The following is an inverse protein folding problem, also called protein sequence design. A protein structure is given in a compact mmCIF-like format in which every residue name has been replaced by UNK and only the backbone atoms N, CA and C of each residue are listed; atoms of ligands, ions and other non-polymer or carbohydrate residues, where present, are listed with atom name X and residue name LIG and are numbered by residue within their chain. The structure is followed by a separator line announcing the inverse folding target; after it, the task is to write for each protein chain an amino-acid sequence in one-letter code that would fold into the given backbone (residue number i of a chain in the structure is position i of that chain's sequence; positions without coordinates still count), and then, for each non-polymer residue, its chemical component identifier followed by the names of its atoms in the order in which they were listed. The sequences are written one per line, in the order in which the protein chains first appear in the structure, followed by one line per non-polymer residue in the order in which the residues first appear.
data_IF_035679107922
#
_entry.id   IF_035679107922
#
_cell.length_a   1.000
_cell.length_b   1.000
_cell.length_c   1.000
_cell.angle_alpha   90.00
_cell.angle_beta   90.00
_cell.angle_gamma   90.00
#
_symmetry.space_group_name_H-M   'P 1'
#
loop_
_entity.id
_entity.type
_entity.pdbx_description
1 polymer ?
#
# COMPACT_ATOMS: atom_id res chain seq x y z
N UNK A 1 12.70 -7.77 0.15
CA UNK A 1 13.63 -7.63 -1.27
C UNK A 1 14.27 -5.86 -1.18
N UNK A 2 14.29 -5.39 0.16
CA UNK A 2 14.75 -3.96 0.38
C UNK A 2 16.09 -3.90 1.00
N UNK A 3 17.17 -5.05 0.78
CA UNK A 3 18.26 -4.57 1.66
C UNK A 3 19.45 -5.34 0.29
N UNK A 4 19.51 -3.65 -0.44
CA UNK A 4 20.66 -2.99 -0.92
C UNK A 4 20.79 -3.07 -2.44
N UNK A 5 19.88 -3.21 -3.61
CA UNK A 5 19.89 -2.77 -4.76
C UNK A 5 18.79 -1.66 -4.87
N UNK A 6 17.59 -1.98 -4.59
CA UNK A 6 16.50 -0.96 -5.20
C UNK A 6 16.43 0.14 -4.06
N UNK A 7 16.75 1.28 -4.67
CA UNK A 7 16.57 2.75 -5.06
C UNK A 7 15.21 3.59 -5.64
N UNK A 8 15.11 3.08 -6.73
CA UNK A 8 13.94 3.70 -7.44
C UNK A 8 12.74 2.45 -7.40
N UNK A 9 11.78 3.43 -7.09
CA UNK A 9 10.07 2.79 -6.91
C UNK A 9 9.59 3.38 -8.30
N UNK A 10 8.95 2.88 -9.14
CA UNK A 10 8.03 3.80 -10.25
C UNK A 10 6.59 2.95 -9.81
N UNK A 11 5.43 4.03 -9.68
CA UNK A 11 4.36 3.69 -9.36
C UNK A 11 3.36 4.11 -10.72
N UNK A 12 2.89 2.43 -11.04
CA UNK A 12 1.67 3.08 -11.97
C UNK A 12 0.23 3.48 -11.96
N UNK A 13 -0.25 4.65 -11.73
CA UNK A 13 -1.40 4.88 -11.77
C UNK A 13 -1.32 6.00 -10.29
N UNK A 14 -0.53 6.92 -9.97
CA UNK A 14 0.08 6.87 -8.70
C UNK A 14 -0.82 7.68 -7.98
N UNK A 15 -1.88 8.54 -8.58
CA UNK A 15 -2.55 9.83 -8.08
C UNK A 15 -3.85 8.75 -7.47
N UNK A 16 -3.79 7.59 -7.99
CA UNK A 16 -5.33 6.89 -6.90
C UNK A 16 -4.56 6.58 -5.59
N UNK A 17 -5.95 6.76 -4.91
CA UNK A 17 -5.71 6.67 -3.28
C UNK A 17 -4.98 5.84 -2.85
N UNK A 18 -4.88 4.84 -3.01
CA UNK A 18 -4.20 3.71 -2.06
C UNK A 18 -2.48 3.64 -2.56
N UNK A 19 -2.62 4.62 -3.82
CA UNK A 19 -1.00 4.52 -4.73
C UNK A 19 -0.13 5.48 -4.14
N UNK A 20 -0.74 6.88 -3.67
CA UNK A 20 -0.50 8.02 -3.58
C UNK A 20 -0.08 7.85 -2.14
N UNK A 21 -0.36 7.60 -0.97
CA UNK A 21 -0.05 7.39 -0.12
C UNK A 21 1.36 6.85 0.47
N UNK A 22 1.20 5.42 -0.60
CA UNK A 22 2.56 4.34 -0.42
C UNK A 22 4.03 5.10 -1.07
N UNK A 23 3.90 6.03 -1.72
CA UNK A 23 4.74 6.50 -3.05
C UNK A 23 5.02 7.68 -1.94
N UNK A 24 4.39 8.70 -1.52
CA UNK A 24 5.13 9.66 -0.25
C UNK A 24 5.72 9.02 1.16
N UNK A 25 4.93 7.76 1.61
CA UNK A 25 5.71 7.26 2.64
C UNK A 25 7.45 6.33 2.32
N UNK A 26 7.12 6.32 1.10
CA UNK A 26 8.51 5.74 -0.24
C UNK A 26 9.18 6.77 0.19
N UNK A 27 8.76 7.90 -0.20
CA UNK A 27 9.61 9.33 -0.56
C UNK A 27 10.32 9.71 0.99
N UNK A 28 9.31 9.83 1.64
CA UNK A 28 10.04 10.16 3.30
C UNK A 28 11.08 9.41 3.75
N UNK A 29 11.38 7.67 3.28
CA UNK A 29 11.74 6.94 3.48
C UNK A 29 13.29 7.21 2.59
N UNK A 30 13.57 8.62 1.96
CA UNK A 30 14.42 9.11 0.97
C UNK A 30 14.84 7.66 -0.16
N UNK A 31 13.98 7.08 -0.70
CA UNK A 31 13.55 6.50 -1.61
C UNK A 31 13.60 7.31 -2.83
N UNK A 32 14.28 7.19 -4.32
CA UNK A 32 13.67 7.93 -5.82
C UNK A 32 12.38 7.26 -5.85
N UNK A 33 11.14 7.89 -6.14
CA UNK A 33 9.73 7.92 -6.28
C UNK A 33 9.82 8.16 -7.77
N UNK A 34 8.94 7.56 -8.75
CA UNK A 34 8.57 8.30 -9.78
C UNK A 34 7.54 7.49 -9.91
N UNK A 35 5.96 8.38 -10.78
CA UNK A 35 5.49 7.76 -10.98
C UNK A 35 4.19 8.07 -12.10
N UNK A 36 3.26 6.99 -13.08
CA UNK A 36 2.57 7.66 -14.10
C UNK A 36 1.11 7.89 -13.96
N UNK A 37 0.16 8.71 -14.25
CA UNK A 37 -0.83 8.95 -13.82
C UNK A 37 -1.52 9.32 -15.35
N UNK A 38 -2.94 8.94 -15.88
CA UNK A 38 -3.42 9.31 -17.11
C UNK A 38 -3.47 10.94 -17.16
N UNK A 39 -3.37 11.51 -15.86
CA UNK A 39 -3.89 12.70 -15.73
C UNK A 39 -3.31 13.35 -15.09
N UNK A 40 -3.34 14.65 -14.28
CA UNK A 40 -2.48 15.51 -13.95
C UNK A 40 -3.87 15.86 -12.45
N UNK A 41 -3.40 15.96 -11.61
CA UNK A 41 -4.70 16.37 -10.09
C UNK A 41 -3.96 16.69 -9.20
N UNK A 42 -4.56 17.21 -8.29
CA UNK A 42 -4.27 17.60 -7.25
C UNK A 42 -3.27 16.54 -6.13
N UNK A 43 -3.67 15.37 -6.38
CA UNK A 43 -2.90 14.04 -5.71
C UNK A 43 -1.72 14.20 -6.19
N UNK A 44 -1.02 14.53 -7.30
CA UNK A 44 -0.21 14.45 -8.28
C UNK A 44 0.69 15.55 -8.22
N UNK A 45 0.30 16.74 -7.84
CA UNK A 45 0.81 17.96 -7.92
C UNK A 45 1.37 17.92 -6.60
N UNK A 46 0.84 17.45 -5.68
CA UNK A 46 1.20 17.39 -4.07
C UNK A 46 2.33 16.68 -3.86
N UNK A 47 2.14 14.95 -4.41
CA UNK A 47 3.44 13.97 -4.70
C UNK A 47 4.55 15.16 -5.74
N UNK A 48 4.30 15.41 -6.36
CA UNK A 48 5.64 16.43 -6.78
C UNK A 48 6.31 17.36 -6.36
N UNK A 49 5.41 17.97 -5.12
CA UNK A 49 6.35 19.21 -4.31
C UNK A 49 6.65 18.41 -3.32
N UNK A 50 6.63 17.02 -3.15
CA UNK A 50 7.11 15.92 -2.24
C UNK A 50 8.85 15.48 -2.70
N UNK A 51 8.44 16.08 -4.17
CA UNK A 51 10.20 15.05 -5.03
C UNK A 51 10.05 14.19 -5.62
N UNK A 52 8.89 13.60 -5.98
CA UNK A 52 7.89 12.46 -6.50
C UNK A 52 7.98 13.18 -7.82
N UNK A 53 8.86 12.28 -9.32
CA UNK A 53 8.73 12.71 -10.73
C UNK A 53 7.58 12.02 -10.79
N UNK A 54 6.37 13.07 -11.13
CA UNK A 54 5.58 12.38 -12.14
C UNK A 54 5.43 12.33 -13.72
N UNK A 55 5.08 11.35 -14.77
CA UNK A 55 4.96 11.44 -16.09
C UNK A 55 3.80 11.13 -16.43
N UNK A 56 2.72 12.10 -17.34
CA UNK A 56 1.50 12.07 -17.61
C UNK A 56 1.10 11.03 -18.49
N UNK A 57 0.17 10.25 -18.34
CA UNK A 57 -0.13 8.99 -19.53
C UNK A 57 1.52 8.06 -19.21
N UNK A 58 0.22 7.24 -19.72
CA UNK A 58 1.08 5.66 -19.84
C UNK A 58 2.13 5.14 -21.03
N UNK A 59 3.61 5.44 -20.86
CA UNK A 59 4.39 5.15 -22.09
C UNK A 59 5.73 4.03 -21.38
N UNK A 60 6.39 3.11 -22.29
CA UNK A 60 7.18 1.62 -21.89
C UNK A 60 8.48 3.01 -21.47
N UNK A 61 8.89 4.45 -21.92
CA UNK A 61 10.21 4.79 -20.86
C UNK A 61 10.31 4.91 -20.06
N UNK A 62 8.89 5.40 -19.52
CA UNK A 62 8.67 5.59 -17.54
C UNK A 62 9.61 4.74 -16.95
N UNK A 63 9.26 3.52 -17.27
CA UNK A 63 10.17 2.38 -16.00
C UNK A 63 11.64 1.86 -16.37
N UNK A 64 12.22 2.81 -17.34
CA UNK A 64 13.33 2.26 -18.23
C UNK A 64 14.79 2.50 -16.40
N UNK A 65 14.59 3.29 -15.68
CA UNK A 65 15.20 3.43 -14.65
C UNK A 65 14.33 2.94 -13.31
N UNK A 66 13.67 2.40 -13.05
CA UNK A 66 13.18 1.71 -11.86
C UNK A 66 13.41 0.11 -11.50
N UNK A 67 13.93 0.18 -9.95
CA UNK A 67 14.35 -0.95 -9.85
C UNK A 67 12.97 -1.90 -9.64
N UNK A 68 11.85 -1.23 -8.83
CA UNK A 68 10.96 -1.89 -8.73
C UNK A 68 9.70 -1.07 -9.49
N UNK A 69 8.78 -1.97 -9.82
CA UNK A 69 7.63 -1.31 -10.55
C UNK A 69 6.09 -1.95 -9.83
N UNK A 70 5.52 -0.93 -9.07
CA UNK A 70 4.20 -0.87 -8.48
C UNK A 70 2.83 -0.80 -9.20
N UNK A 71 2.01 -1.61 -9.32
CA UNK A 71 1.11 -1.30 -9.92
C UNK A 71 -0.62 -1.55 -8.96
N UNK A 72 -1.48 -0.89 -9.14
CA UNK A 72 -3.13 -1.46 -8.92
C UNK A 72 -3.71 -1.90 -9.43
N UNK A 73 -4.55 -3.34 -8.78
CA UNK A 73 -5.67 -3.81 -9.27
C UNK A 73 -6.36 -3.23 -10.76
N UNK A 74 -6.70 -1.78 -10.57
CA UNK A 74 -6.76 -1.09 -12.09
C UNK A 74 -6.16 -0.85 -12.70
N UNK A 75 -5.08 -1.22 -12.68
CA UNK A 75 -4.59 -1.07 -14.20
C UNK A 75 -4.15 -2.82 -14.99
N UNK A 76 -4.91 -2.35 -16.46
CA UNK A 76 -4.72 -3.42 -17.39
C UNK A 76 -3.19 -3.98 -17.36
N UNK A 77 -3.33 -5.46 -17.90
CA UNK A 77 -2.42 -6.24 -17.55
C UNK A 77 -1.39 -6.01 -19.10
N UNK A 78 -2.07 -5.01 -20.23
CA UNK A 78 -1.65 -4.41 -21.14
C UNK A 78 -1.21 -3.02 -21.51
N UNK A 79 -0.93 -2.79 -20.26
CA UNK A 79 -0.36 -1.65 -19.42
C UNK A 79 1.12 -1.18 -19.75
N UNK A 80 1.48 -0.58 -21.22
CA UNK A 80 2.97 -0.07 -21.85
C UNK A 80 3.96 -0.54 -20.48
N UNK A 81 3.80 0.42 -19.73
CA UNK A 81 4.96 0.54 -18.67
C UNK A 81 5.06 -1.12 -18.32
N UNK A 82 4.26 -1.73 -17.67
CA UNK A 82 3.85 -3.01 -17.46
C UNK A 82 4.44 -3.78 -18.10
N UNK A 83 3.94 -4.06 -19.28
CA UNK A 83 4.72 -4.56 -20.73
C UNK A 83 6.87 -4.72 -20.42
N UNK A 84 6.77 -3.59 -20.43
CA UNK A 84 8.52 -3.17 -21.08
C UNK A 84 8.89 -3.29 -19.76
N UNK A 85 8.16 -3.24 -18.12
CA UNK A 85 9.20 -3.66 -16.80
C UNK A 85 9.32 -5.16 -17.02
N UNK A 86 8.38 -6.07 -17.33
CA UNK A 86 8.34 -7.65 -17.40
C UNK A 86 9.46 -8.14 -18.47
N UNK A 87 9.49 -7.16 -19.75
CA UNK A 87 9.91 -7.48 -20.98
C UNK A 87 12.06 -7.31 -20.45
N UNK A 88 12.03 -5.98 -19.47
CA UNK A 88 13.18 -5.76 -19.09
C UNK A 88 13.61 -6.03 -17.77
N UNK A 89 13.25 -7.24 -17.18
CA UNK A 89 13.14 -8.19 -16.34
C UNK A 89 13.04 -7.02 -14.79
N UNK A 90 12.89 -5.89 -15.17
CA UNK A 90 12.19 -5.50 -13.92
C UNK A 90 10.91 -5.72 -13.03
N UNK A 91 10.98 -5.83 -11.49
CA UNK A 91 9.61 -7.31 -10.49
C UNK A 91 8.74 -6.21 -10.63
N UNK A 92 7.86 -6.77 -11.16
CA UNK A 92 6.27 -5.45 -10.74
C UNK A 92 5.44 -6.75 -9.63
N UNK A 93 5.05 -5.35 -9.01
CA UNK A 93 4.65 -6.18 -7.47
C UNK A 93 3.47 -4.95 -7.37
N UNK A 94 2.24 -5.74 -6.77
CA UNK A 94 1.24 -5.08 -6.40
C UNK A 94 1.07 -4.34 -5.04
N UNK A 95 0.45 -3.06 -5.12
CA UNK A 95 0.05 -2.24 -3.83
C UNK A 95 0.25 -3.17 -2.78
N UNK A 96 -0.39 -4.17 -2.81
CA UNK A 96 -0.38 -5.19 -1.06
C UNK A 96 1.28 -5.62 -0.72
N UNK A 97 2.07 -5.82 -2.06
CA UNK A 97 3.13 -6.34 -1.97
C UNK A 97 3.95 -5.59 -1.29
N UNK A 98 3.74 -4.04 -1.93
CA UNK A 98 4.52 -2.71 -1.94
C UNK A 98 4.52 -2.82 -0.34
N UNK A 99 2.93 -2.39 0.35
CA UNK A 99 2.83 -2.24 2.23
C UNK A 99 3.17 -3.39 2.77
N UNK A 100 3.39 -4.93 2.55
CA UNK A 100 3.76 -5.85 3.04
C UNK A 100 5.82 -5.14 3.30
N UNK A 101 6.10 -5.28 2.22
CA UNK A 101 7.96 -4.35 2.33
C UNK A 101 7.89 -3.34 3.53
N UNK A 102 6.97 -2.51 2.99
CA UNK A 102 6.72 -1.07 4.55
C UNK A 102 6.82 -1.93 5.88
N UNK A 103 5.93 -2.88 5.69
CA UNK A 103 5.96 -3.51 7.62
C UNK A 103 7.34 -4.23 7.68
N UNK A 104 7.99 -4.45 6.62
CA UNK A 104 9.62 -5.14 7.13
C UNK A 104 10.39 -3.55 7.53
N UNK A 105 10.33 -2.72 7.09
CA UNK A 105 11.23 -2.10 7.41
C UNK A 105 10.60 -1.09 8.65
N UNK A 106 9.09 -1.00 9.24
CA UNK A 106 8.43 -0.28 9.82
C UNK A 106 8.01 -1.60 10.92
N UNK A 107 7.82 -0.98 12.10
CA UNK A 107 7.05 -2.08 13.25
C UNK A 107 4.98 -2.07 12.67
N UNK A 108 4.92 -3.05 11.80
CA UNK A 108 3.74 -3.00 11.26
C UNK A 108 2.73 -3.47 12.21
N UNK A 109 1.51 -2.81 12.53
CA UNK A 109 0.42 -3.26 12.91
C UNK A 109 -0.67 -3.16 11.99
N UNK A 110 -1.33 -4.15 11.79
CA UNK A 110 -2.30 -5.17 10.47
C UNK A 110 -3.39 -5.16 11.58
N UNK A 111 -4.40 -4.14 11.39
CA UNK A 111 -6.07 -4.58 11.87
C UNK A 111 -6.63 -5.11 10.70
N UNK A 112 -7.03 -6.33 10.93
CA UNK A 112 -7.85 -7.11 10.13
C UNK A 112 -9.31 -7.84 10.74
N UNK A 113 -10.23 -8.41 9.77
CA UNK A 113 -11.57 -8.93 10.43
C UNK A 113 -12.77 -8.39 9.68
N UNK A 114 -13.80 -8.83 9.62
CA UNK A 114 -14.65 -8.08 8.76
C UNK A 114 -15.46 -6.65 8.81
N UNK A 115 -15.63 -6.95 10.14
CA UNK A 115 -16.04 -5.40 10.22
C UNK A 115 -15.07 -4.21 11.25
N UNK A 116 -15.10 -3.44 11.81
CA UNK A 116 -14.22 -2.51 12.18
C UNK A 116 -13.18 -2.37 12.36
N UNK A 117 -12.22 -2.77 10.84
CA UNK A 117 -11.12 -2.58 10.90
C UNK A 117 -10.86 -0.58 10.83
N UNK A 118 -11.55 -0.13 10.01
CA UNK A 118 -11.20 1.31 10.15
C UNK A 118 -11.70 2.10 11.57
N UNK A 119 -12.56 1.87 11.97
CA UNK A 119 -12.40 2.40 13.32
C UNK A 119 -11.71 2.09 14.30
N UNK A 120 -11.42 0.92 14.59
CA UNK A 120 -9.97 0.23 15.22
C UNK A 120 -8.56 0.90 14.98
N UNK A 121 -8.43 0.56 13.40
CA UNK A 121 -7.27 1.56 12.87
C UNK A 121 -7.06 3.09 13.27
N UNK A 122 -8.19 3.81 12.90
CA UNK A 122 -8.29 5.09 13.63
C UNK A 122 -7.98 5.33 15.02
N UNK A 123 -8.73 4.42 16.00
CA UNK A 123 -8.87 4.66 17.31
C UNK A 123 -7.26 4.55 17.62
N UNK A 124 -6.54 3.35 17.39
CA UNK A 124 -4.88 2.75 17.81
C UNK A 124 -4.21 3.98 16.98
N UNK A 125 -4.54 4.66 15.80
CA UNK A 125 -3.37 5.95 15.35
C UNK A 125 -3.72 6.72 16.10
N UNK A 126 -4.67 7.27 16.71
CA UNK A 126 -4.84 7.98 17.53
C UNK A 126 -4.45 7.84 19.20
N UNK A 127 -4.55 6.75 19.57
CA UNK A 127 -4.19 6.57 20.85
C UNK A 127 -2.40 6.78 20.84
N UNK A 128 -2.00 5.97 19.87
CA UNK A 128 -0.16 6.12 19.52
C UNK A 128 0.14 8.07 19.24
N UNK A 129 -0.57 7.95 18.71
CA UNK A 129 0.13 9.95 18.53
C UNK A 129 -0.25 11.05 19.82
N UNK A 130 -1.55 10.32 20.47
CA UNK A 130 -1.91 11.07 21.54
C UNK A 130 -0.21 11.15 22.75
N UNK A 131 -0.28 9.43 22.82
CA UNK A 131 0.97 8.91 23.68
C UNK A 131 2.55 9.12 22.88
N UNK A 132 2.49 9.85 21.69
CA UNK A 132 4.04 10.73 21.02
C UNK A 132 4.48 9.75 20.05
N UNK A 133 3.91 8.63 20.19
CA UNK A 133 4.60 8.08 18.65
C UNK A 133 4.39 8.31 17.24
N UNK A 134 3.30 8.83 16.93
CA UNK A 134 3.45 9.96 16.03
C UNK A 134 3.53 8.57 14.66
N UNK A 135 2.52 7.40 14.31
CA UNK A 135 2.74 6.73 13.52
C UNK A 135 2.41 6.75 11.93
N UNK A 136 3.07 5.90 11.07
CA UNK A 136 2.29 5.84 9.72
C UNK A 136 1.13 5.49 9.41
N UNK A 137 -0.39 5.69 8.98
CA UNK A 137 -1.29 5.26 9.10
C UNK A 137 -1.93 4.68 7.36
N UNK A 138 -2.22 3.77 7.20
CA UNK A 138 -2.43 3.19 5.85
C UNK A 138 -4.21 2.79 6.05
N UNK A 139 -5.05 3.14 5.48
CA UNK A 139 -6.39 2.61 4.65
C UNK A 139 -6.91 2.27 4.40
N UNK A 140 -7.87 0.85 3.70
CA UNK A 140 -8.24 1.10 2.40
C UNK A 140 -9.51 1.54 1.51
N UNK A 141 -9.77 2.73 2.87
CA UNK A 141 -10.71 3.40 2.65
C UNK A 141 -10.27 5.14 2.78
N UNK A 142 -11.33 6.05 2.75
CA UNK A 142 -10.58 7.19 3.07
C UNK A 142 -11.14 7.26 4.65
N UNK A 143 -10.06 7.70 5.09
CA UNK A 143 -10.32 8.05 6.81
C UNK A 143 -11.08 9.45 6.54
N UNK A 144 -12.38 9.53 7.47
CA UNK A 144 -13.09 10.55 7.94
C UNK A 144 -12.15 11.67 8.36
N UNK A 145 -11.25 11.65 9.33
CA UNK A 145 -10.61 12.23 10.26
C UNK A 145 -9.14 12.96 9.50
N UNK A 146 -8.89 12.28 9.04
CA UNK A 146 -7.60 12.55 8.30
C UNK A 146 -7.36 13.63 6.56
N UNK A 147 -8.69 13.23 6.11
CA UNK A 147 -9.10 13.40 4.82
C UNK A 147 -8.47 12.73 3.75
N UNK A 148 -7.66 12.16 3.66
CA UNK A 148 -7.02 10.91 3.10
C UNK A 148 -6.76 9.59 3.79
N UNK A 149 -6.91 8.83 2.80
CA UNK A 149 -6.70 7.04 3.03
C UNK A 149 -5.05 6.76 3.72
N UNK A 150 -4.10 7.69 3.49
CA UNK A 150 -2.90 7.91 3.90
C UNK A 150 -2.31 8.93 4.83
N UNK A 151 -1.71 8.59 6.00
CA UNK A 151 -1.36 9.70 7.01
C UNK A 151 0.50 9.20 7.07
N UNK A 152 0.99 10.18 6.83
CA UNK A 152 2.99 9.81 6.74
C UNK A 152 2.85 10.57 8.59
N UNK A 153 3.82 9.40 9.61
CA UNK A 153 3.76 9.79 10.61
C UNK A 153 5.54 9.80 10.72
N UNK A 154 6.54 10.25 11.34
CA UNK A 154 7.17 10.30 11.96
C UNK A 154 8.12 9.12 12.13
N UNK A 155 7.00 8.27 13.01
CA UNK A 155 7.70 7.70 14.16
C UNK A 155 7.90 6.38 13.26
N UNK A 156 8.39 5.04 14.23
CA UNK A 156 9.12 3.76 13.42
C UNK A 156 7.83 2.86 13.45
N UNK A 157 6.19 3.05 14.04
CA UNK A 157 5.35 2.40 14.16
C UNK A 157 4.41 2.53 11.95
N UNK A 158 3.58 1.86 11.61
CA UNK A 158 2.97 1.57 10.56
C UNK A 158 1.41 0.99 11.25
N UNK A 159 0.39 1.60 10.90
CA UNK A 159 -0.63 1.20 11.36
C UNK A 159 -1.82 0.91 10.08
N UNK A 160 -2.27 -0.17 9.70
CA UNK A 160 -2.78 -0.68 7.98
C UNK A 160 -4.07 -1.34 8.57
N UNK A 161 -4.80 -1.34 7.80
CA UNK A 161 -6.00 -1.99 7.59
C UNK A 161 -5.50 -3.29 6.37
N UNK A 162 -5.64 -4.86 7.05
CA UNK A 162 -5.79 -5.29 6.48
C UNK A 162 -7.31 -5.89 5.81
N UNK A 163 -7.25 -6.18 4.49
CA UNK A 163 -8.37 -6.36 4.26
C UNK A 163 -8.52 -7.79 3.53
N UNK A 164 -9.31 -8.72 3.98
CA UNK A 164 -9.46 -10.37 3.61
C UNK A 164 -9.77 -10.53 2.33
N UNK A 165 -10.91 -9.58 1.65
CA UNK A 165 -11.80 -9.27 0.33
C UNK A 165 -11.15 -10.20 -0.44
N UNK A 166 -10.03 -9.96 -1.07
CA UNK A 166 -9.25 -10.44 -2.12
C UNK A 166 -7.81 -11.01 -1.99
N UNK A 167 -8.02 -11.66 -0.90
CA UNK A 167 -6.70 -12.41 0.02
C UNK A 167 -5.58 -11.55 0.02
N UNK A 168 -4.94 -10.13 -0.15
CA UNK A 168 -3.78 -9.61 -0.52
C UNK A 168 -3.80 -9.41 1.13
N UNK A 169 -3.96 -9.66 2.09
CA UNK A 169 -3.54 -9.10 3.52
C UNK A 169 -2.79 -10.57 3.61
N UNK A 170 -2.81 -12.00 2.90
CA UNK A 170 -2.24 -13.00 3.21
C UNK A 170 -0.02 -13.02 3.14
N UNK A 171 -0.33 -11.59 2.36
CA UNK A 171 1.18 -10.41 1.89
C UNK A 171 1.61 -9.73 3.05
N UNK A 172 0.74 -9.34 3.76
CA UNK A 172 1.50 -8.47 4.92
C UNK A 172 2.13 -9.58 5.61
N UNK A 173 3.65 -8.40 6.66
CA UNK A 173 4.02 -9.28 7.26
C UNK A 173 4.00 -8.53 8.79
N UNK A 174 2.91 -8.39 9.02
CA UNK A 174 2.92 -7.46 10.33
C UNK A 174 3.76 -7.89 11.47
N UNK A 175 4.48 -7.06 12.61
CA UNK A 175 4.75 -7.58 13.52
C UNK A 175 3.64 -7.55 14.68
N UNK A 176 2.55 -7.00 14.75
CA UNK A 176 1.08 -6.90 15.58
C UNK A 176 0.63 -6.82 14.47
N UNK A 177 -0.49 -8.04 14.77
CA UNK A 177 -1.49 -8.63 13.98
C UNK A 177 -3.14 -8.48 15.33
N UNK A 178 -4.27 -7.76 14.70
CA UNK A 178 -4.93 -7.77 15.59
C UNK A 178 -6.49 -8.51 14.58
N UNK A 179 -7.08 -8.82 14.80
CA UNK A 179 -8.89 -9.76 14.03
C UNK A 179 -9.55 -9.14 15.08
N UNK A 180 -10.84 -8.38 14.62
CA UNK A 180 -11.65 -7.78 15.12
C UNK A 180 -12.90 -8.95 15.30
N UNK A 181 -12.99 -9.64 14.37
CA UNK A 181 -14.01 -10.69 14.05
C UNK A 181 -13.48 -11.24 12.62
N UNK A 182 -14.34 -12.58 12.40
CA UNK A 182 -14.87 -13.33 11.16
C UNK A 182 -15.56 -13.45 10.86
N UNK A 183 -16.31 -13.19 10.37
CA UNK A 183 -17.50 -13.55 9.60
C UNK A 183 -17.47 -14.12 8.04
N UNK A 184 -19.09 -14.86 7.93
CA UNK A 184 -18.81 -15.62 6.49
C UNK A 184 -19.12 -14.65 5.42
N UNK A 185 -18.41 -13.49 5.40
CA UNK A 185 -17.96 -12.40 4.02
C UNK A 185 -17.40 -12.49 3.30
N UNK A 186 -17.15 -12.16 2.30
CA UNK A 186 -16.17 -12.95 0.83
C UNK A 186 -16.13 -13.93 0.03
N UNK A 187 -17.53 -14.81 0.41
CA UNK A 187 -17.51 -16.11 0.15
C UNK A 187 -17.42 -16.55 -1.56
N UNK A 188 -17.15 -15.50 -2.21
CA UNK A 188 -17.07 -15.31 -3.60
C UNK A 188 -16.09 -15.60 -3.93
N UNK A 189 -14.87 -15.20 -2.54
CA UNK A 189 -13.39 -15.47 -3.08
C UNK A 189 -13.37 -16.52 -2.55
N UNK A 190 -13.35 -17.04 -1.07
CA UNK A 190 -13.36 -18.25 -0.32
C UNK A 190 -13.89 -19.09 -0.14
N UNK A 191 -14.89 -19.34 -0.82
CA UNK A 191 -15.91 -20.14 -1.35
C UNK A 191 -16.66 -20.77 0.14
N UNK A 192 -16.18 -21.14 1.21
CA UNK A 192 -16.55 -21.23 2.66
C UNK A 192 -15.98 -20.65 3.56
N UNK A 193 -16.84 -20.37 4.48
CA UNK A 193 -16.41 -19.78 6.35
C UNK A 193 -15.13 -20.78 6.46
N UNK A 194 -14.92 -21.52 6.46
CA UNK A 194 -13.76 -22.82 6.79
C UNK A 194 -12.52 -22.15 6.54
N UNK A 195 -12.47 -21.86 5.16
CA UNK A 195 -11.23 -21.64 4.39
C UNK A 195 -11.10 -19.89 4.77
N UNK A 196 -12.28 -18.88 4.73
CA UNK A 196 -11.77 -17.70 5.40
C UNK A 196 -11.25 -17.53 6.67
N UNK A 197 -11.52 -18.74 7.76
CA UNK A 197 -10.66 -19.17 9.27
C UNK A 197 -9.24 -19.77 8.77
N UNK A 198 -9.44 -20.48 7.77
CA UNK A 198 -8.17 -20.89 7.44
C UNK A 198 -7.12 -19.80 7.11
N UNK A 199 -7.57 -19.07 6.45
CA UNK A 199 -6.59 -17.59 5.79
C UNK A 199 -6.53 -16.83 7.00
N UNK A 200 -7.24 -16.66 8.03
CA UNK A 200 -6.88 -15.49 9.19
C UNK A 200 -6.08 -16.32 9.76
N UNK A 201 -6.09 -17.97 9.96
CA UNK A 201 -4.86 -18.56 11.01
C UNK A 201 -3.34 -18.86 9.92
N UNK A 202 -3.26 -18.47 8.58
CA UNK A 202 -2.43 -18.39 7.59
C UNK A 202 -1.29 -16.52 7.59
N UNK A 203 -2.78 -15.74 8.60
CA UNK A 203 -2.04 -14.64 8.73
C UNK A 203 -1.02 -13.97 9.58
N UNK A 204 -2.00 -14.99 10.84
CA UNK A 204 -0.96 -15.05 12.05
C UNK A 204 0.12 -15.25 12.59
#
# INVERSE_FOLDING_TARGET
MFRGRVRHVHFIGVGGIGMSGLAEILRTLEFDVSGSDLREGETTKRLARLGVRIDVGHVAQNVRDADVVVYSSAIPAENPEMVEARALGIPVITRAEMLAELMRVKYGVAIAGSHGKTTTTSLVATLLRAAGFDPTVVVGGRMQALGTNARLGAGDLLVAEADESDGSFLRLTPTIAVVTNIDPEHLDFYHSHERIKDAFVEFI
#
